data_IF_934424712903
#
_entry.id   IF_934424712903
#
_cell.length_a   1.000
_cell.length_b   1.000
_cell.length_c   1.000
_cell.angle_alpha   90.00
_cell.angle_beta   90.00
_cell.angle_gamma   90.00
#
_symmetry.space_group_name_H-M   'P 1'
#
loop_
_entity.id
_entity.type
_entity.pdbx_description
1 polymer ?
#
# COMPACT_ATOMS: atom_id res chain seq x y z
N UNK A 1 0.46 -7.71 -7.83
CA UNK A 1 -0.63 -6.91 -8.84
C UNK A 1 0.23 -6.02 -9.75
N UNK A 2 -0.20 -5.87 -10.88
CA UNK A 2 0.26 -4.83 -11.91
C UNK A 2 0.03 -3.36 -11.03
N UNK A 3 0.68 -2.20 -11.31
CA UNK A 3 0.26 -0.85 -10.66
C UNK A 3 0.68 0.22 -11.72
N UNK A 4 1.42 -0.21 -12.83
CA UNK A 4 1.53 1.09 -14.08
C UNK A 4 0.15 1.43 -14.03
N UNK A 5 -1.09 0.85 -14.29
CA UNK A 5 -2.28 1.49 -14.36
C UNK A 5 -2.41 3.10 -13.83
N UNK A 6 -1.78 3.54 -12.12
CA UNK A 6 -1.71 4.12 -11.49
C UNK A 6 -1.59 5.16 -11.96
N UNK A 7 -0.40 5.69 -13.26
CA UNK A 7 -0.26 6.41 -13.56
C UNK A 7 -0.61 6.67 -15.21
N UNK A 8 -1.67 6.39 -15.74
CA UNK A 8 -2.68 6.24 -16.46
C UNK A 8 -3.63 7.41 -16.77
N UNK A 9 -3.93 7.40 -17.71
CA UNK A 9 -5.08 8.60 -17.38
C UNK A 9 -6.41 8.59 -16.65
N UNK A 10 -6.85 9.18 -16.08
CA UNK A 10 -8.42 8.55 -15.41
C UNK A 10 -9.09 8.06 -16.12
N UNK A 11 -9.14 8.80 -17.37
CA UNK A 11 -10.33 8.46 -18.19
C UNK A 11 -9.81 7.24 -19.41
N UNK A 12 -9.09 6.97 -18.87
CA UNK A 12 -8.59 5.83 -19.72
C UNK A 12 -9.04 4.36 -18.99
N UNK A 13 -9.35 2.99 -20.22
CA UNK A 13 -10.17 1.93 -19.65
C UNK A 13 -8.64 1.00 -18.66
N UNK A 14 -7.56 1.19 -18.59
CA UNK A 14 -6.42 1.29 -18.33
C UNK A 14 -6.75 1.54 -16.59
N UNK A 15 -6.75 2.40 -16.57
CA UNK A 15 -7.21 2.88 -14.79
C UNK A 15 -7.99 2.80 -14.13
N UNK A 16 -9.91 2.87 -15.31
CA UNK A 16 -10.68 2.28 -14.76
C UNK A 16 -10.13 0.46 -14.27
N UNK A 17 -10.18 -0.33 -15.20
CA UNK A 17 -9.32 -2.01 -14.96
C UNK A 17 -8.84 -2.20 -13.69
N UNK A 18 -7.69 -0.70 -13.90
CA UNK A 18 -6.76 -1.04 -12.31
C UNK A 18 -7.42 -0.54 -11.35
N UNK A 19 -8.27 -0.07 -11.15
CA UNK A 19 -9.20 0.90 -10.21
C UNK A 19 -9.84 -0.58 -9.16
N UNK A 20 -10.78 -1.13 -10.89
CA UNK A 20 -11.88 -2.04 -10.15
C UNK A 20 -10.63 -3.32 -9.22
N UNK A 21 -9.56 -3.85 -10.22
CA UNK A 21 -8.91 -4.74 -9.40
C UNK A 21 -8.26 -4.20 -8.39
N UNK A 22 -7.89 -3.33 -7.68
CA UNK A 22 -7.34 -2.80 -6.79
C UNK A 22 -8.29 -2.55 -5.68
N UNK A 23 -9.60 -2.27 -5.54
CA UNK A 23 -10.96 -2.20 -5.09
C UNK A 23 -11.08 -3.52 -4.47
N UNK A 24 -11.12 -4.31 -5.63
CA UNK A 24 -11.53 -5.82 -5.49
C UNK A 24 -10.42 -6.69 -4.45
N UNK A 25 -9.54 -6.36 -4.74
CA UNK A 25 -8.10 -6.51 -3.85
C UNK A 25 -8.04 -6.39 -2.54
N UNK A 26 -8.36 -5.01 -2.20
CA UNK A 26 -8.95 -4.46 -1.03
C UNK A 26 -10.07 -5.21 -0.19
N UNK A 27 -11.11 -5.12 -0.84
CA UNK A 27 -11.92 -6.04 -0.03
C UNK A 27 -11.65 -7.42 0.39
N UNK A 28 -11.46 -8.20 -0.53
CA UNK A 28 -11.00 -9.47 -0.48
C UNK A 28 -9.62 -9.57 0.62
N UNK A 29 -8.62 -8.93 0.68
CA UNK A 29 -7.69 -8.64 1.70
C UNK A 29 -7.82 -8.06 3.30
N UNK A 30 -9.34 -7.35 3.12
CA UNK A 30 -9.67 -6.44 4.34
C UNK A 30 -10.48 -7.57 5.51
N UNK A 31 -10.24 -7.62 7.23
CA UNK A 31 -10.96 -8.20 7.57
C UNK A 31 -12.68 -7.38 7.64
N UNK A 32 -12.49 -6.30 7.78
CA UNK A 32 -13.48 -5.23 7.51
C UNK A 32 -14.14 -4.80 6.46
N UNK A 33 -14.94 -4.76 5.43
CA UNK A 33 -15.31 -4.01 4.08
C UNK A 33 -15.79 -3.38 3.99
N UNK A 34 -16.28 -2.70 5.28
CA UNK A 34 -17.38 -1.47 5.42
C UNK A 34 -16.40 -0.46 5.52
N UNK A 35 -15.16 -0.55 5.80
CA UNK A 35 -14.16 0.73 6.32
C UNK A 35 -12.86 0.56 5.52
N UNK A 36 -13.01 1.12 4.35
CA UNK A 36 -11.49 1.01 3.60
C UNK A 36 -10.84 1.84 3.65
N UNK A 37 -10.03 2.34 3.77
CA UNK A 37 -8.49 3.31 3.59
C UNK A 37 -8.67 4.04 2.25
N UNK A 38 -9.27 5.46 2.58
CA UNK A 38 -9.12 5.66 0.69
C UNK A 38 -7.31 6.16 -0.04
N UNK A 39 -7.19 5.77 -0.93
CA UNK A 39 -5.37 5.77 -1.44
C UNK A 39 -5.85 7.01 -2.22
N UNK A 40 -6.73 7.76 -2.49
CA UNK A 40 -6.46 9.08 -3.54
C UNK A 40 -5.45 9.86 -2.91
N UNK A 41 -5.31 10.92 -4.11
CA UNK A 41 -4.06 11.83 -3.24
C UNK A 41 -4.73 12.72 -2.30
N UNK A 42 -5.49 12.92 -2.07
CA UNK A 42 -6.34 13.95 -1.11
C UNK A 42 -6.46 13.40 0.36
N UNK A 43 -6.55 12.00 0.16
CA UNK A 43 -6.96 11.33 1.47
C UNK A 43 -5.73 10.41 2.18
N UNK A 44 -4.89 10.23 1.18
CA UNK A 44 -3.66 9.12 1.76
C UNK A 44 -3.63 8.34 2.60
N UNK A 45 -4.83 7.60 2.50
CA UNK A 45 -5.02 6.53 3.40
C UNK A 45 -5.68 7.04 4.78
N UNK A 46 -6.13 7.96 4.78
CA UNK A 46 -6.38 8.51 6.56
C UNK A 46 -7.76 8.20 6.54
N UNK A 47 -8.56 8.36 5.63
CA UNK A 47 -9.94 8.49 5.88
C UNK A 47 -10.73 6.96 5.52
N UNK A 48 -11.56 6.41 6.07
CA UNK A 48 -12.25 5.41 6.12
C UNK A 48 -13.80 5.59 5.57
N UNK A 49 -13.55 4.98 3.71
CA UNK A 49 -14.99 5.44 3.04
C UNK A 49 -15.58 3.41 2.19
N UNK A 50 -16.86 3.51 2.08
CA UNK A 50 -16.92 2.54 1.16
C UNK A 50 -16.36 2.51 -0.60
N UNK A 51 -16.36 1.54 -0.61
CA UNK A 51 -16.08 0.90 -1.74
C UNK A 51 -15.80 1.83 -3.31
N UNK A 52 -17.43 2.42 -3.28
CA UNK A 52 -18.34 3.11 -4.27
C UNK A 52 -17.53 4.88 -4.05
N UNK A 53 -17.33 5.31 -3.22
CA UNK A 53 -16.81 6.47 -2.89
C UNK A 53 -15.22 6.77 -2.93
N UNK A 54 -14.73 5.41 -2.67
CA UNK A 54 -13.66 5.41 -3.06
C UNK A 54 -13.36 5.34 -4.72
N UNK A 55 -13.79 4.89 -5.02
CA UNK A 55 -14.22 4.96 -6.54
C UNK A 55 -14.02 5.52 -7.41
N UNK A 56 -15.23 6.98 -6.72
CA UNK A 56 -15.39 8.20 -7.32
C UNK A 56 -14.10 8.97 -6.64
N UNK A 57 -13.51 8.83 -5.76
CA UNK A 57 -12.38 9.85 -5.38
C UNK A 57 -11.06 9.10 -6.28
N UNK A 58 -11.18 8.21 -6.75
CA UNK A 58 -10.11 7.98 -7.19
C UNK A 58 -9.96 8.31 -8.75
N UNK A 59 -11.07 8.65 -9.75
CA UNK A 59 -11.61 9.06 -10.54
C UNK A 59 -11.48 10.45 -10.47
N UNK A 60 -12.07 11.38 -9.31
CA UNK A 60 -11.79 12.78 -9.41
C UNK A 60 -10.38 13.13 -8.96
N UNK A 61 -9.66 12.12 -8.25
CA UNK A 61 -8.46 13.37 -7.50
C UNK A 61 -7.32 12.21 -8.33
N UNK A 62 -7.77 11.18 -8.66
CA UNK A 62 -6.16 9.69 -9.15
C UNK A 62 -5.65 9.51 -7.19
N UNK A 63 -5.39 8.44 -7.55
CA UNK A 63 -4.82 7.59 -6.64
C UNK A 63 -3.12 8.52 -6.07
N UNK A 64 -3.20 8.54 -5.47
CA UNK A 64 -1.55 8.59 -4.67
C UNK A 64 -0.23 7.83 -5.52
N UNK A 65 0.55 8.01 -6.23
CA UNK A 65 1.45 7.91 -7.12
C UNK A 65 2.55 7.34 -6.06
N UNK A 66 2.33 7.82 -5.04
CA UNK A 66 3.24 7.29 -3.66
C UNK A 66 3.15 6.35 -3.22
N UNK A 67 1.71 5.43 -3.00
CA UNK A 67 1.34 4.32 -2.29
C UNK A 67 1.56 3.31 -3.03
N UNK A 68 2.81 3.24 -3.44
CA UNK A 68 3.22 1.46 -4.13
C UNK A 68 3.12 0.27 -3.31
N UNK A 69 3.35 0.34 -2.06
CA UNK A 69 2.74 -1.05 -1.43
C UNK A 69 1.92 -0.89 -0.75
N UNK A 70 0.60 -1.93 -0.97
CA UNK A 70 -0.38 -1.70 -0.35
C UNK A 70 -0.98 -2.10 0.99
N UNK A 71 -0.07 -1.63 1.83
CA UNK A 71 -0.07 -2.37 3.27
C UNK A 71 -1.24 -2.30 3.94
N UNK A 72 -1.73 -1.14 4.26
CA UNK A 72 -3.58 -0.89 4.31
C UNK A 72 -4.30 -1.54 3.46
N UNK A 73 -4.19 -2.10 3.00
CA UNK A 73 -4.82 -3.02 2.05
C UNK A 73 -4.69 -4.79 1.75
N UNK A 74 -3.63 -5.05 2.93
CA UNK A 74 -2.93 -6.30 3.40
C UNK A 74 -1.98 -6.59 2.43
N UNK A 75 -1.47 -6.03 1.44
CA UNK A 75 -0.27 -6.37 0.31
C UNK A 75 0.74 -7.00 1.58
N UNK A 76 1.50 -8.19 1.41
CA UNK A 76 2.64 -8.85 1.80
C UNK A 76 3.64 -8.15 1.25
N UNK A 77 3.95 -7.24 1.71
CA UNK A 77 5.28 -6.77 1.48
C UNK A 77 6.86 -7.88 1.70
N UNK A 78 6.55 -8.97 1.46
CA UNK A 78 7.40 -9.55 0.84
C UNK A 78 9.03 -9.06 1.02
N UNK A 79 9.87 -8.84 1.76
CA UNK A 79 11.54 -8.23 1.84
C UNK A 79 11.98 -8.97 0.88
N UNK A 80 12.07 -9.12 -0.10
CA UNK A 80 12.95 -9.15 -1.56
C UNK A 80 14.22 -9.16 -0.67
N UNK A 81 14.65 -10.39 0.70
CA UNK A 81 16.20 -10.53 0.78
C UNK A 81 16.72 -10.83 0.13
N UNK A 82 17.44 -9.57 -0.63
CA UNK A 82 18.73 -9.88 -1.47
C UNK A 82 19.49 -10.46 -0.60
N UNK A 83 20.15 -11.72 -1.31
CA UNK A 83 21.21 -12.38 -0.39
C UNK A 83 22.27 -11.78 -0.53
N UNK A 84 22.87 -11.76 1.00
CA UNK A 84 24.24 -11.63 1.32
C UNK A 84 24.74 -9.93 1.53
N UNK A 85 24.73 -10.00 2.64
CA UNK A 85 26.23 -9.29 3.70
C UNK A 85 26.60 -10.09 4.97
N UNK A 86 27.11 -11.10 5.03
CA UNK A 86 27.15 -11.43 6.54
C UNK A 86 27.79 -10.15 6.98
N UNK A 87 27.73 -9.78 8.31
CA UNK A 87 28.68 -8.73 8.67
C UNK A 87 28.28 -9.64 10.34
N UNK A 88 29.58 -10.08 10.54
CA UNK A 88 30.02 -10.79 11.81
C UNK A 88 30.42 -9.64 12.91
N UNK A 89 29.08 -9.65 13.34
CA UNK A 89 29.31 -8.58 14.86
C UNK A 89 29.88 -9.81 15.82
N UNK A 90 31.11 -9.41 15.71
CA UNK A 90 31.73 -9.16 17.49
C UNK A 90 30.99 -8.78 18.29
N UNK A 91 30.44 -9.08 19.54
CA UNK A 91 30.10 -8.48 20.61
C UNK A 91 31.03 -9.01 21.80
N UNK A 92 31.63 -7.88 21.83
CA UNK A 92 32.27 -7.20 22.74
C UNK A 92 31.62 -7.11 23.93
N UNK A 93 31.47 -7.89 24.58
CA UNK A 93 30.90 -8.54 26.16
C UNK A 93 31.70 -7.62 27.21
N UNK A 94 31.53 -6.14 27.44
CA UNK A 94 32.00 -5.55 28.63
C UNK A 94 30.82 -4.15 29.11
N UNK A 95 30.05 -4.16 29.78
CA UNK A 95 29.38 -2.90 30.35
C UNK A 95 29.21 -3.37 31.77
N UNK A 96 30.66 -3.40 32.45
CA UNK A 96 30.45 -3.90 34.18
C UNK A 96 29.38 -3.02 34.45
N UNK A 97 28.72 -2.92 35.05
CA UNK A 97 27.85 -2.13 36.49
C UNK A 97 28.95 -1.83 37.15
N UNK A 98 28.65 -0.62 37.92
CA UNK A 98 28.79 -0.46 39.09
C UNK A 98 30.08 1.11 38.81
N UNK A 99 29.94 2.65 39.80
CA UNK A 99 28.91 2.88 41.18
C UNK A 99 29.07 4.14 40.89
#
# INVERSE_FOLDING_TARGET
MDKSWMFMSRTSQEYDNGVRDFLKFAVDNLENPDFIPCPCINCSNVYNMSTNEIRDHLFQHGIDPTYREWEWHGEDILDEVEPNVTTDYVVDDDYEMRT
#
